data_IF_091871582796
#
_entry.id   IF_091871582796
#
_cell.length_a   1.000
_cell.length_b   1.000
_cell.length_c   1.000
_cell.angle_alpha   90.00
_cell.angle_beta   90.00
_cell.angle_gamma   90.00
#
_symmetry.space_group_name_H-M   'P 1'
#
loop_
_entity.id
_entity.type
_entity.pdbx_description
1 polymer ?
#
# COMPACT_ATOMS: atom_id res chain seq x y z
N UNK A 1 -22.58 -1.34 -43.69
CA UNK A 1 -22.05 -1.86 -42.81
C UNK A 1 -21.68 -0.13 -41.50
N UNK A 2 -22.66 -0.52 -40.60
CA UNK A 2 -21.93 -0.27 -39.55
C UNK A 2 -22.20 -1.30 -38.37
N UNK A 3 -21.60 -2.42 -37.65
CA UNK A 3 -21.75 -2.94 -36.45
C UNK A 3 -20.98 -3.05 -35.78
N UNK A 4 -20.18 -2.42 -35.35
CA UNK A 4 -18.73 -2.78 -34.08
C UNK A 4 -19.00 -1.65 -33.37
N UNK A 5 -19.50 -0.35 -33.44
CA UNK A 5 -19.65 0.71 -32.52
C UNK A 5 -20.78 0.46 -31.27
N UNK A 6 -21.68 -0.23 -31.19
CA UNK A 6 -22.76 0.05 -30.25
C UNK A 6 -22.53 -0.96 -29.44
N UNK A 7 -21.94 -2.19 -29.07
CA UNK A 7 -21.16 -2.71 -27.96
C UNK A 7 -20.50 -1.84 -27.25
N UNK A 8 -19.49 -0.99 -27.79
CA UNK A 8 -18.46 -0.28 -27.46
C UNK A 8 -18.80 0.86 -26.94
N UNK A 9 -20.18 1.33 -27.30
CA UNK A 9 -20.88 2.81 -26.60
C UNK A 9 -21.65 2.06 -25.57
N UNK A 10 -22.47 1.13 -25.70
CA UNK A 10 -23.14 0.24 -24.09
C UNK A 10 -22.45 0.29 -23.16
N UNK A 11 -20.84 0.00 -23.67
CA UNK A 11 -19.91 -0.62 -22.61
C UNK A 11 -19.15 0.20 -21.45
N UNK A 12 -19.08 1.86 -22.43
CA UNK A 12 -18.83 2.95 -22.16
C UNK A 12 -20.10 3.34 -20.82
N UNK A 13 -21.48 3.54 -21.39
CA UNK A 13 -22.15 3.67 -20.87
C UNK A 13 -22.04 2.99 -19.49
N UNK A 14 -22.30 1.77 -19.41
CA UNK A 14 -22.43 1.00 -18.30
C UNK A 14 -21.28 0.97 -16.96
N UNK A 15 -19.36 1.39 -17.67
CA UNK A 15 -18.75 1.79 -16.84
C UNK A 15 -19.16 3.10 -15.98
N UNK A 16 -19.94 4.12 -16.62
CA UNK A 16 -19.84 5.65 -16.04
C UNK A 16 -21.22 5.12 -15.76
N UNK A 17 -22.05 4.43 -15.00
CA UNK A 17 -22.73 4.11 -14.21
C UNK A 17 -22.59 3.53 -13.12
N UNK A 18 -21.81 2.34 -13.22
CA UNK A 18 -21.18 2.00 -12.08
C UNK A 18 -19.73 2.42 -11.47
N UNK A 19 -19.66 3.40 -12.03
CA UNK A 19 -18.84 4.72 -11.45
C UNK A 19 -19.34 5.31 -10.78
N UNK A 20 -20.37 5.58 -11.23
CA UNK A 20 -21.00 6.90 -10.30
C UNK A 20 -22.07 5.86 -8.80
N UNK A 21 -22.25 5.00 -9.07
CA UNK A 21 -22.78 3.98 -7.64
C UNK A 21 -21.64 4.07 -6.86
N UNK A 22 -20.35 3.48 -7.09
CA UNK A 22 -19.40 3.40 -6.35
C UNK A 22 -19.07 4.74 -5.22
N UNK A 23 -18.95 5.77 -6.20
CA UNK A 23 -18.90 7.20 -5.87
C UNK A 23 -19.86 7.47 -5.20
N UNK A 24 -20.98 7.53 -5.41
CA UNK A 24 -22.18 7.66 -4.31
C UNK A 24 -22.08 6.38 -2.63
N UNK A 25 -22.04 5.40 -2.82
CA UNK A 25 -21.20 4.70 -2.01
C UNK A 25 -20.47 5.01 -0.91
N UNK A 26 -18.92 5.56 -1.24
CA UNK A 26 -18.59 6.05 -0.70
C UNK A 26 -18.44 7.48 -0.61
N UNK A 27 -18.89 8.18 -0.98
CA UNK A 27 -19.31 9.27 -0.14
C UNK A 27 -20.49 9.43 0.84
N UNK A 28 -21.41 8.27 0.62
CA UNK A 28 -22.09 7.45 2.12
C UNK A 28 -21.69 7.43 2.94
N UNK A 29 -20.20 6.73 3.47
CA UNK A 29 -19.30 6.54 4.04
C UNK A 29 -18.43 7.82 4.45
N UNK A 30 -18.37 9.13 3.98
CA UNK A 30 -17.88 9.96 4.08
C UNK A 30 -16.61 10.43 3.23
N UNK A 31 -16.23 9.07 2.46
CA UNK A 31 -14.92 9.13 1.33
C UNK A 31 -15.27 10.03 0.24
N UNK A 32 -13.97 11.26 0.13
CA UNK A 32 -13.66 11.54 -0.92
C UNK A 32 -13.79 11.05 -1.83
N UNK A 33 -14.07 10.96 -3.49
CA UNK A 33 -13.15 10.16 -4.66
C UNK A 33 -12.55 10.67 -5.60
N UNK A 34 -13.12 12.37 -5.40
CA UNK A 34 -12.42 13.12 -6.22
C UNK A 34 -10.60 13.07 -7.09
N UNK A 35 -10.16 12.03 -5.61
CA UNK A 35 -8.64 11.69 -6.63
C UNK A 35 -8.87 10.66 -6.80
N UNK A 36 -10.04 9.69 -6.89
CA UNK A 36 -9.99 8.22 -7.74
C UNK A 36 -10.13 7.98 -9.13
N UNK A 37 -10.67 9.56 -9.89
CA UNK A 37 -11.43 9.29 -10.65
C UNK A 37 -10.55 8.93 -12.01
N UNK A 38 -9.00 8.77 -11.82
CA UNK A 38 -8.30 8.43 -13.01
C UNK A 38 -7.67 7.01 -12.64
N UNK A 39 -8.03 6.02 -11.22
CA UNK A 39 -7.84 4.74 -10.65
C UNK A 39 -9.15 4.09 -11.16
N UNK A 40 -8.45 2.69 -12.23
CA UNK A 40 -9.43 1.82 -12.43
C UNK A 40 -9.64 1.16 -10.77
N UNK A 41 -11.35 1.72 -10.63
CA UNK A 41 -12.09 0.86 -9.46
C UNK A 41 -12.39 -0.19 -10.06
N UNK A 42 -13.19 -1.07 -9.02
CA UNK A 42 -14.21 -2.11 -9.20
C UNK A 42 -15.52 -1.63 -9.38
N UNK A 43 -16.24 -2.04 -10.49
CA UNK A 43 -17.36 -1.90 -11.02
C UNK A 43 -18.69 -2.60 -10.13
N UNK A 44 -18.30 -3.13 -9.12
CA UNK A 44 -19.09 -3.93 -8.15
C UNK A 44 -19.20 -3.35 -6.49
N UNK A 45 -20.40 -2.85 -6.74
CA UNK A 45 -20.39 -2.24 -5.17
C UNK A 45 -20.02 -3.13 -3.45
N UNK A 46 -20.13 -4.18 -3.53
CA UNK A 46 -20.09 -4.58 -2.91
C UNK A 46 -18.39 -5.47 -2.56
N UNK A 47 -17.61 -5.11 -3.93
CA UNK A 47 -16.48 -5.80 -4.13
C UNK A 47 -15.48 -4.30 -3.59
N UNK A 48 -15.93 -3.39 -3.66
CA UNK A 48 -15.85 -1.71 -2.90
C UNK A 48 -16.00 -2.22 -1.09
N UNK A 49 -16.85 -2.14 -1.32
CA UNK A 49 -17.31 -2.63 0.29
C UNK A 49 -16.20 -3.22 1.10
N UNK A 50 -15.96 -4.52 0.39
CA UNK A 50 -14.81 -5.48 0.58
C UNK A 50 -13.38 -4.94 0.57
N UNK A 51 -12.71 -4.01 0.07
CA UNK A 51 -11.79 -3.33 0.17
C UNK A 51 -11.98 -2.18 1.43
N UNK A 52 -12.62 -1.22 1.72
CA UNK A 52 -12.84 -0.71 2.86
C UNK A 52 -12.86 -1.79 4.27
N UNK A 53 -13.88 -2.38 4.18
CA UNK A 53 -14.13 -3.07 5.30
C UNK A 53 -12.39 -4.17 5.84
N UNK A 54 -11.56 -4.20 4.89
CA UNK A 54 -10.55 -4.97 4.91
C UNK A 54 -9.51 -3.38 5.88
N UNK A 55 -9.40 -2.49 5.02
CA UNK A 55 -8.73 -1.10 5.37
C UNK A 55 -9.32 -0.96 6.87
N UNK A 56 -10.61 -1.08 7.55
CA UNK A 56 -11.29 -0.55 8.89
C UNK A 56 -10.65 -1.69 9.39
N UNK A 57 -10.69 -3.11 9.16
CA UNK A 57 -10.03 -4.09 10.11
C UNK A 57 -8.57 -4.01 10.48
N UNK A 58 -7.98 -3.54 9.61
CA UNK A 58 -6.83 -3.13 9.71
C UNK A 58 -6.77 -2.08 10.54
N UNK A 59 -7.05 -0.87 10.95
CA UNK A 59 -7.80 -0.15 11.90
C UNK A 59 -7.81 1.21 11.11
N UNK A 60 -7.79 1.61 9.96
CA UNK A 60 -7.66 2.91 9.30
C UNK A 60 -9.44 3.32 9.38
N UNK A 61 -9.21 4.65 10.41
CA UNK A 61 -10.67 5.58 9.93
C UNK A 61 -10.88 6.13 8.80
N UNK A 62 -12.06 6.42 8.35
CA UNK A 62 -12.71 7.51 6.65
C UNK A 62 -11.42 8.55 7.23
N UNK A 63 -11.35 9.00 7.95
CA UNK A 63 -10.11 10.24 7.65
C UNK A 63 -8.98 9.65 7.25
N UNK A 64 -8.40 8.74 7.21
CA UNK A 64 -6.91 7.89 6.92
C UNK A 64 -7.20 7.44 5.42
N UNK A 65 -8.25 6.99 5.29
CA UNK A 65 -8.80 6.97 4.03
C UNK A 65 -8.49 8.03 2.89
N UNK A 66 -8.99 9.05 3.48
CA UNK A 66 -9.56 10.93 2.89
C UNK A 66 -7.57 10.97 3.03
N UNK A 67 -6.92 10.75 3.80
CA UNK A 67 -5.55 11.10 3.82
C UNK A 67 -4.57 9.96 2.46
N UNK A 68 -4.95 9.67 1.65
CA UNK A 68 -4.52 8.81 0.84
C UNK A 68 -5.96 7.89 0.21
N UNK A 69 -7.00 8.29 -0.64
CA UNK A 69 -7.29 7.73 -0.81
C UNK A 69 -7.47 6.59 -2.47
N UNK A 70 -6.17 7.02 -2.60
CA UNK A 70 -6.03 6.27 -3.93
C UNK A 70 -5.57 4.37 -3.26
N UNK A 71 -5.36 3.59 -2.42
CA UNK A 71 -5.25 2.84 -1.17
C UNK A 71 -6.02 1.99 -1.85
N UNK A 72 -7.48 2.75 -1.96
CA UNK A 72 -8.97 2.02 -2.56
C UNK A 72 -8.89 1.43 -4.26
N UNK A 73 -7.67 2.27 -5.00
CA UNK A 73 -7.52 1.26 -6.10
C UNK A 73 -7.08 0.22 -5.99
N UNK A 74 -6.33 -0.04 -5.10
CA UNK A 74 -5.21 -1.57 -4.69
C UNK A 74 -6.63 -3.16 -5.09
N UNK A 75 -5.85 -3.91 -5.70
CA UNK A 75 -6.27 -4.88 -6.07
C UNK A 75 -5.67 -5.73 -4.38
N UNK A 76 -7.41 -5.86 -3.96
CA UNK A 76 -6.80 -6.78 -2.77
C UNK A 76 -6.04 -8.67 -2.95
N UNK A 77 -6.24 -8.99 -4.14
CA UNK A 77 -5.31 -10.63 -4.12
C UNK A 77 -3.65 -10.16 -4.89
N UNK A 78 -3.56 -9.24 -5.61
CA UNK A 78 -2.50 -9.06 -6.56
C UNK A 78 -1.68 -7.82 -5.17
N UNK A 79 -2.04 -6.89 -4.73
CA UNK A 79 -1.62 -6.29 -3.65
C UNK A 79 -2.33 -6.29 -2.24
N UNK A 80 -2.40 -5.39 -1.56
CA UNK A 80 -2.83 -5.55 -0.44
C UNK A 80 -2.67 -6.93 0.66
N UNK A 81 -2.88 -7.88 0.22
CA UNK A 81 -3.05 -9.07 1.14
C UNK A 81 -1.33 -9.77 0.99
N UNK A 82 -0.86 -10.19 -0.28
CA UNK A 82 0.47 -10.42 -0.29
C UNK A 82 1.44 -9.82 0.24
N UNK A 83 1.52 -7.93 0.55
CA UNK A 83 2.20 -7.17 1.10
C UNK A 83 2.03 -7.36 2.45
N UNK A 84 0.89 -7.05 3.19
CA UNK A 84 0.45 -7.12 4.32
C UNK A 84 1.06 -8.95 5.09
N UNK A 85 0.79 -9.80 4.50
CA UNK A 85 1.37 -11.06 4.46
C UNK A 85 3.10 -11.26 4.75
N UNK A 86 3.64 -10.31 3.81
CA UNK A 86 5.05 -10.63 3.87
C UNK A 86 5.73 -9.51 4.69
N UNK A 87 4.61 -8.54 4.95
CA UNK A 87 5.08 -7.50 6.67
C UNK A 87 5.04 -8.19 7.39
N UNK A 88 3.93 -9.47 8.00
CA UNK A 88 3.90 -9.84 8.89
C UNK A 88 5.13 -11.48 8.99
N UNK A 89 5.52 -11.46 7.85
CA UNK A 89 6.76 -12.24 7.35
C UNK A 89 8.21 -12.13 8.80
N UNK A 90 8.37 -10.87 7.86
CA UNK A 90 9.14 -10.01 8.58
C UNK A 90 9.12 -9.65 9.93
N UNK A 91 8.10 -9.90 10.66
CA UNK A 91 8.10 -9.81 11.84
C UNK A 91 7.32 -8.40 12.46
N UNK A 92 6.83 -7.47 11.43
CA UNK A 92 5.63 -6.82 11.93
C UNK A 92 4.49 -7.58 12.56
N UNK A 93 4.11 -6.63 14.10
CA UNK A 93 2.77 -7.38 14.40
C UNK A 93 1.74 -7.18 13.42
N UNK A 94 0.51 -8.40 14.16
CA UNK A 94 -0.50 -7.79 12.60
C UNK A 94 -1.51 -6.87 13.22
N UNK A 95 -1.13 -6.28 14.98
CA UNK A 95 -1.97 -4.69 15.67
C UNK A 95 -0.75 -4.00 15.07
N UNK A 96 -0.19 -3.84 14.36
CA UNK A 96 1.08 -2.89 13.96
C UNK A 96 0.76 -2.23 12.40
N UNK A 97 0.18 -3.30 11.45
CA UNK A 97 -0.56 -3.46 9.85
C UNK A 97 -0.62 -2.17 9.68
N UNK A 98 -1.95 -1.68 10.90
CA UNK A 98 -2.70 -0.34 10.36
C UNK A 98 -1.67 0.46 10.32
N UNK A 99 -0.88 0.32 11.74
CA UNK A 99 -0.22 1.77 11.43
C UNK A 99 0.90 1.84 10.32
N UNK A 100 1.42 0.69 10.17
CA UNK A 100 2.26 1.06 9.20
C UNK A 100 1.29 1.36 7.54
N UNK A 101 -0.16 0.99 7.46
CA UNK A 101 -0.36 1.60 5.89
C UNK A 101 -0.80 2.54 6.34
N UNK A 102 -1.17 3.08 7.52
CA UNK A 102 -1.38 5.08 7.88
C UNK A 102 -0.16 5.61 7.56
N UNK A 103 1.22 5.30 7.85
CA UNK A 103 2.46 6.11 7.75
C UNK A 103 2.96 5.90 6.39
N UNK A 104 2.44 4.72 5.85
CA UNK A 104 3.50 4.52 4.49
C UNK A 104 2.15 3.83 3.88
N UNK A 105 1.15 4.41 3.35
CA UNK A 105 0.11 4.18 2.30
C UNK A 105 0.15 3.50 1.07
N UNK A 106 1.08 3.82 0.33
CA UNK A 106 2.03 3.20 -0.49
C UNK A 106 2.86 2.35 -0.87
N UNK A 107 2.72 1.71 0.36
CA UNK A 107 3.02 0.31 0.51
C UNK A 107 1.90 -0.78 0.29
N UNK A 108 0.88 -0.15 -0.25
CA UNK A 108 -0.10 -0.70 -0.64
C UNK A 108 0.03 -1.35 -2.16
N UNK A 109 0.51 -0.35 -2.76
CA UNK A 109 1.00 -0.35 -4.37
C UNK A 109 2.01 -0.98 -5.12
N UNK A 110 3.12 -0.79 -3.91
CA UNK A 110 4.57 -1.19 -3.99
C UNK A 110 4.68 -3.43 -4.46
N UNK A 111 5.49 -3.28 -5.21
CA UNK A 111 5.63 -5.23 -5.74
C UNK A 111 6.43 -5.75 -4.66
N UNK A 112 6.21 -6.72 -3.69
CA UNK A 112 6.60 -7.45 -2.52
C UNK A 112 8.50 -8.23 -3.18
N UNK A 113 8.01 -8.36 -4.65
CA UNK A 113 9.46 -9.23 -5.24
C UNK A 113 10.77 -7.98 -5.60
N UNK A 114 9.55 -6.84 -6.46
CA UNK A 114 10.51 -6.00 -6.72
C UNK A 114 10.75 -4.78 -6.03
N UNK A 115 10.07 -4.85 -4.95
CA UNK A 115 10.62 -3.42 -4.25
C UNK A 115 10.79 -3.70 -2.36
N UNK A 116 9.82 -4.21 -1.92
CA UNK A 116 9.88 -5.13 -0.67
C UNK A 116 11.23 -6.02 -0.50
N UNK A 117 10.84 -6.90 -1.06
CA UNK A 117 12.35 -7.47 -1.03
C UNK A 117 13.66 -7.35 -1.08
N UNK A 118 13.96 -6.46 -2.00
CA UNK A 118 15.33 -6.30 -2.29
C UNK A 118 15.92 -5.45 -0.83
N UNK A 119 14.94 -4.33 -0.54
CA UNK A 119 15.00 -3.29 0.78
C UNK A 119 15.56 -4.40 1.66
N UNK A 120 14.71 -5.35 2.38
CA UNK A 120 14.97 -6.47 3.30
C UNK A 120 16.49 -6.89 3.32
N UNK A 121 16.62 -7.52 1.64
CA UNK A 121 18.09 -7.99 1.50
C UNK A 121 18.85 -7.23 2.13
N UNK A 122 18.64 -5.84 1.97
CA UNK A 122 19.82 -4.66 2.11
C UNK A 122 20.07 -4.57 3.45
N UNK A 123 18.96 -4.25 4.29
CA UNK A 123 18.60 -4.40 5.61
C UNK A 123 19.48 -5.37 6.67
N UNK A 124 19.16 -6.85 6.08
CA UNK A 124 20.23 -7.93 6.07
C UNK A 124 21.34 -8.29 5.71
N UNK A 125 22.23 -7.72 4.96
CA UNK A 125 23.21 -7.56 4.73
C UNK A 125 24.08 -6.32 5.58
N UNK A 126 23.61 -5.76 6.27
CA UNK A 126 24.47 -4.78 7.31
C UNK A 126 23.86 -5.48 8.76
N UNK A 127 23.79 -6.65 8.50
CA UNK A 127 23.69 -7.79 10.31
C UNK A 127 22.77 -7.38 10.64
N UNK A 128 21.52 -6.50 9.93
CA UNK A 128 20.14 -6.91 10.83
C UNK A 128 19.63 -8.27 11.01
N UNK A 129 19.25 -8.47 12.23
CA UNK A 129 18.90 -10.37 12.50
C UNK A 129 17.30 -9.74 12.25
N UNK A 130 17.03 -10.74 12.02
CA UNK A 130 15.41 -11.37 10.81
C UNK A 130 14.51 -11.02 12.14
N UNK A 131 14.93 -10.84 13.54
CA UNK A 131 14.28 -10.77 14.40
C UNK A 131 13.61 -8.69 14.88
N UNK A 132 14.59 -8.29 14.08
CA UNK A 132 14.76 -7.02 13.96
C UNK A 132 14.30 -6.23 13.04
N UNK A 133 13.93 -6.66 11.83
CA UNK A 133 13.45 -6.17 10.70
C UNK A 133 12.06 -5.51 10.70
N UNK A 134 11.42 -6.02 11.26
CA UNK A 134 9.84 -5.44 11.91
C UNK A 134 10.18 -4.29 12.52
N UNK A 135 10.66 -4.12 13.73
CA UNK A 135 11.16 -2.89 14.34
C UNK A 135 11.72 -1.89 13.45
N UNK A 136 13.18 -2.07 12.83
CA UNK A 136 13.83 -1.24 11.85
C UNK A 136 12.52 -0.53 10.97
N UNK A 137 11.73 -1.47 10.26
CA UNK A 137 11.26 -0.94 9.26
C UNK A 137 10.56 -0.10 9.66
N UNK A 138 9.26 -0.62 10.60
CA UNK A 138 8.51 0.39 11.43
C UNK A 138 8.97 2.05 11.57
N UNK A 139 10.42 1.66 11.81
CA UNK A 139 11.02 3.33 12.40
C UNK A 139 11.60 3.86 11.07
N UNK A 140 12.05 3.43 10.32
CA UNK A 140 12.60 4.12 8.88
C UNK A 140 11.71 3.36 7.88
N UNK A 141 10.67 4.51 7.63
CA UNK A 141 9.93 3.77 6.92
C UNK A 141 10.41 4.43 4.99
N UNK A 142 10.80 5.24 5.22
CA UNK A 142 11.61 6.03 4.13
C UNK A 142 13.05 4.89 3.57
N UNK A 143 12.98 3.67 3.85
CA UNK A 143 13.65 2.68 3.28
C UNK A 143 13.19 2.08 2.05
N UNK A 144 11.95 2.25 2.67
CA UNK A 144 10.68 1.09 1.44
C UNK A 144 10.67 2.27 0.20
N UNK A 145 11.35 3.59 0.26
CA UNK A 145 10.96 4.54 -1.12
C UNK A 145 12.29 4.54 -1.84
N UNK A 146 13.30 3.85 -1.37
CA UNK A 146 14.87 3.58 -2.18
C UNK A 146 14.57 2.57 -3.02
N UNK A 147 15.06 3.45 -4.38
CA UNK A 147 14.95 2.54 -5.63
C UNK A 147 16.72 1.98 -5.56
N UNK A 148 16.80 0.74 -5.55
CA UNK A 148 17.91 0.61 -5.76
C UNK A 148 18.70 0.96 -7.10
N UNK A 149 18.50 1.49 -7.62
CA UNK A 149 18.86 1.73 -9.28
C UNK A 149 18.73 3.10 -9.66
N UNK A 150 18.66 4.05 -9.13
CA UNK A 150 18.53 5.36 -8.98
C UNK A 150 18.79 6.64 -8.43
N UNK A 151 18.44 6.40 -6.43
CA UNK A 151 18.09 7.86 -5.75
C UNK A 151 19.09 7.35 -4.77
N UNK A 152 20.37 6.96 -4.35
CA UNK A 152 20.68 6.42 -2.99
C UNK A 152 22.37 6.16 -3.68
N UNK A 153 23.25 6.90 -3.31
CA UNK A 153 24.41 6.86 -3.29
C UNK A 153 23.92 5.37 -1.97
N UNK A 154 24.91 4.58 -2.23
CA UNK A 154 25.25 3.38 -1.09
C UNK A 154 25.64 3.97 0.43
N UNK A 155 26.54 4.89 0.32
CA UNK A 155 26.69 5.83 1.61
C UNK A 155 24.94 6.30 2.50
N UNK A 156 24.15 6.90 1.79
CA UNK A 156 23.02 7.82 2.70
C UNK A 156 22.17 5.92 3.15
N UNK A 157 22.23 5.32 2.42
CA UNK A 157 21.71 3.86 3.01
C UNK A 157 22.67 3.14 4.10
N UNK A 158 23.62 3.39 4.22
CA UNK A 158 24.83 3.30 5.04
C UNK A 158 24.54 3.90 6.18
N UNK A 159 24.64 5.08 5.86
CA UNK A 159 24.65 5.74 7.06
C UNK A 159 23.06 5.90 8.11
N UNK A 160 21.97 5.69 7.26
CA UNK A 160 20.57 5.56 7.81
C UNK A 160 20.86 4.27 8.51
N UNK A 161 21.26 3.00 8.23
CA UNK A 161 21.43 1.63 8.80
C UNK A 161 22.76 1.83 9.76
N UNK A 162 23.38 2.51 9.35
CA UNK A 162 24.93 2.57 10.88
C UNK A 162 24.37 3.00 12.09
N UNK A 163 23.33 4.05 11.70
CA UNK A 163 22.67 4.78 12.99
C UNK A 163 22.07 4.02 13.70
N UNK A 164 20.80 3.20 12.83
CA UNK A 164 20.42 1.76 13.43
C UNK A 164 20.99 0.52 13.88
N UNK A 165 22.03 0.32 13.79
CA UNK A 165 22.96 -0.55 13.90
C UNK A 165 23.23 -0.25 15.36
N UNK A 166 23.55 0.75 15.66
CA UNK A 166 24.20 1.90 16.80
C UNK A 166 23.03 1.89 18.05
N UNK A 167 21.65 2.11 17.21
CA UNK A 167 20.60 1.96 18.34
C UNK A 167 19.84 0.48 18.60
N UNK A 168 20.28 -0.44 17.67
CA UNK A 168 19.60 -1.79 18.24
C UNK A 168 20.73 -2.08 19.04
N UNK A 169 21.78 -1.90 18.90
CA UNK A 169 23.21 -2.96 19.72
C UNK A 169 23.43 -2.32 21.02
N UNK A 170 23.24 -0.68 21.38
CA UNK A 170 22.93 0.10 22.68
C UNK A 170 21.81 0.59 22.77
N UNK A 171 20.86 0.00 23.67
CA UNK A 171 19.65 0.11 24.09
C UNK A 171 20.02 1.34 24.90
N UNK A 172 19.54 2.54 25.05
CA UNK A 172 19.56 3.40 26.42
C UNK A 172 18.88 3.16 27.39
#
# INVERSE_FOLDING_TARGET
MPSVTWGVVQGKKEKLVNRVKICDYLKGLGIIPDELVNLELPSIVEVMEQRVSVLQKLGLTIDDINEYPLMLGCSMRKNMIPELSYLEKIRIKKSKLGEFVKNYPQALHVSVVVELMPVVKFIRGLDVEKQDLGYVLMKYLELLGFTLEGTMSTSVAYLVCTVLILEILVPW
#
